data_IF_638432866218
#
_entry.id   IF_638432866218
#
_cell.length_a   1.000
_cell.length_b   1.000
_cell.length_c   1.000
_cell.angle_alpha   90.00
_cell.angle_beta   90.00
_cell.angle_gamma   90.00
#
_symmetry.space_group_name_H-M   'P 1'
#
loop_
_entity.id
_entity.type
_entity.pdbx_description
1 polymer ?
2 non-polymer ?
3 non-polymer ?
4 water ?
#
# COMPACT_ATOMS: atom_id res chain seq x y z
N UNK A 5 -2.65 9.17 4.17
CA UNK A 5 -3.02 10.14 3.10
C UNK A 5 -2.85 9.37 1.82
N UNK A 6 -3.67 9.60 0.82
CA UNK A 6 -3.53 8.78 -0.35
C UNK A 6 -2.98 9.59 -1.51
N UNK A 7 -2.09 8.98 -2.30
CA UNK A 7 -1.55 9.61 -3.53
C UNK A 7 -1.81 8.73 -4.75
N UNK A 8 -1.83 9.33 -5.93
CA UNK A 8 -2.03 8.57 -7.15
C UNK A 8 -0.66 8.13 -7.71
N UNK A 9 -0.50 6.86 -8.07
CA UNK A 9 0.74 6.46 -8.75
C UNK A 9 0.81 7.17 -10.11
N UNK A 10 1.93 7.85 -10.40
CA UNK A 10 2.01 8.58 -11.69
C UNK A 10 2.07 7.65 -12.90
N UNK A 11 2.25 6.35 -12.67
CA UNK A 11 2.35 5.40 -13.78
C UNK A 11 1.09 4.59 -14.02
N UNK A 12 0.61 3.90 -12.99
CA UNK A 12 -0.53 2.99 -13.17
C UNK A 12 -1.86 3.60 -12.71
N UNK A 13 -1.80 4.73 -12.02
CA UNK A 13 -2.97 5.50 -11.65
C UNK A 13 -3.69 4.99 -10.39
N UNK A 14 -3.22 3.90 -9.81
CA UNK A 14 -3.82 3.40 -8.58
C UNK A 14 -3.64 4.40 -7.44
N UNK A 15 -4.66 4.53 -6.60
CA UNK A 15 -4.52 5.31 -5.38
C UNK A 15 -3.97 4.46 -4.23
N UNK A 16 -3.06 5.01 -3.44
CA UNK A 16 -2.37 4.25 -2.39
C UNK A 16 -1.77 5.14 -1.33
N UNK A 17 -1.52 4.59 -0.13
CA UNK A 17 -0.94 5.44 0.89
C UNK A 17 0.40 5.99 0.44
N UNK A 18 0.66 7.24 0.80
CA UNK A 18 1.88 7.90 0.39
C UNK A 18 3.12 7.12 0.82
N UNK A 19 3.01 6.38 1.92
CA UNK A 19 4.15 5.70 2.47
C UNK A 19 4.52 4.49 1.66
N UNK A 20 3.65 4.09 0.74
CA UNK A 20 3.87 3.00 -0.22
C UNK A 20 4.38 3.39 -1.60
N UNK A 21 4.27 4.66 -1.98
CA UNK A 21 4.46 5.03 -3.39
C UNK A 21 5.88 4.71 -3.90
N UNK A 22 6.89 4.98 -3.07
CA UNK A 22 8.28 4.76 -3.46
C UNK A 22 8.54 3.29 -3.65
N UNK A 23 8.11 2.50 -2.68
CA UNK A 23 8.23 1.05 -2.74
C UNK A 23 7.47 0.44 -3.94
N UNK A 24 6.29 0.98 -4.22
CA UNK A 24 5.45 0.49 -5.29
C UNK A 24 6.13 0.69 -6.65
N UNK A 25 6.64 1.89 -6.85
CA UNK A 25 7.32 2.28 -8.09
C UNK A 25 8.58 1.45 -8.30
N UNK A 26 9.30 1.22 -7.21
CA UNK A 26 10.46 0.34 -7.22
C UNK A 26 10.10 -1.12 -7.60
N UNK A 27 9.06 -1.69 -7.02
CA UNK A 27 8.65 -3.05 -7.39
C UNK A 27 7.98 -3.21 -8.75
N UNK A 28 7.12 -2.28 -9.14
CA UNK A 28 6.33 -2.50 -10.34
C UNK A 28 7.04 -2.11 -11.62
N UNK A 29 8.11 -1.33 -11.49
CA UNK A 29 8.88 -0.83 -12.63
C UNK A 29 10.30 -1.40 -12.57
N UNK B 4 -10.76 -7.58 14.27
CA UNK B 4 -10.35 -7.80 15.68
C UNK B 4 -8.83 -8.00 15.83
N UNK B 5 -8.19 -8.63 14.84
CA UNK B 5 -6.75 -8.88 14.89
C UNK B 5 -6.00 -7.80 14.13
N UNK B 6 -5.03 -7.18 14.79
CA UNK B 6 -4.07 -6.26 14.16
C UNK B 6 -2.92 -7.00 13.48
N UNK B 7 -2.55 -6.58 12.27
CA UNK B 7 -1.32 -7.05 11.64
C UNK B 7 -0.55 -5.86 11.11
N UNK B 8 0.76 -5.96 11.07
CA UNK B 8 1.56 -4.84 10.63
C UNK B 8 1.79 -4.82 9.12
N UNK B 9 1.60 -3.65 8.52
CA UNK B 9 1.94 -3.47 7.12
C UNK B 9 3.46 -3.60 6.90
N UNK B 10 3.86 -4.54 6.02
CA UNK B 10 5.26 -4.78 5.67
C UNK B 10 5.92 -3.63 4.89
N UNK B 11 5.13 -2.69 4.37
CA UNK B 11 5.66 -1.58 3.57
C UNK B 11 5.81 -0.35 4.43
N UNK B 12 4.76 0.01 5.17
CA UNK B 12 4.73 1.28 5.92
C UNK B 12 4.72 1.09 7.41
N UNK B 13 4.74 -0.18 7.85
CA UNK B 13 4.82 -0.54 9.26
C UNK B 13 3.71 -0.01 10.15
N UNK B 14 2.55 0.26 9.58
CA UNK B 14 1.40 0.67 10.36
C UNK B 14 0.60 -0.55 10.72
N UNK B 15 -0.01 -0.51 11.90
CA UNK B 15 -0.93 -1.53 12.35
C UNK B 15 -2.32 -1.28 11.79
N UNK B 16 -3.02 -2.35 11.40
CA UNK B 16 -4.41 -2.28 10.96
C UNK B 16 -5.09 -3.64 11.05
N UNK B 17 -6.44 -3.67 10.94
CA UNK B 17 -7.04 -4.97 11.02
C UNK B 17 -6.64 -5.87 9.84
N UNK B 18 -6.55 -7.16 10.14
CA UNK B 18 -6.22 -8.19 9.19
C UNK B 18 -7.20 -8.20 8.05
N UNK B 19 -8.45 -7.85 8.30
CA UNK B 19 -9.45 -7.85 7.24
C UNK B 19 -9.11 -6.80 6.19
N UNK B 20 -8.32 -5.81 6.56
CA UNK B 20 -8.12 -4.71 5.63
C UNK B 20 -6.74 -4.61 5.00
N UNK B 21 -5.85 -5.50 5.40
CA UNK B 21 -4.48 -5.46 4.89
C UNK B 21 -4.44 -5.75 3.37
N UNK B 22 -5.32 -6.61 2.89
CA UNK B 22 -5.32 -6.89 1.48
C UNK B 22 -5.63 -5.65 0.63
N UNK B 23 -6.72 -4.97 0.96
CA UNK B 23 -7.13 -3.73 0.33
C UNK B 23 -6.07 -2.64 0.42
N UNK B 24 -5.32 -2.65 1.52
CA UNK B 24 -4.40 -1.60 1.89
C UNK B 24 -3.16 -1.63 1.01
N UNK B 25 -2.73 -2.83 0.65
CA UNK B 25 -1.56 -2.96 -0.21
C UNK B 25 -1.99 -2.94 -1.67
N UNK B 26 -1.24 -2.32 -2.56
CA UNK B 26 -1.65 -2.40 -3.97
C UNK B 26 -0.69 -3.29 -4.75
N UNK B 27 -1.22 -3.98 -5.77
CA UNK B 27 -0.40 -4.81 -6.63
C UNK B 27 0.05 -4.07 -7.88
N UNK B 28 0.98 -4.65 -8.61
CA UNK B 28 1.41 -4.08 -9.88
C UNK B 28 0.36 -4.49 -10.88
N UNK B 29 0.05 -3.59 -11.82
CA UNK B 29 -0.97 -3.87 -12.84
C UNK B 29 -0.38 -4.39 -14.14
X LIG C 1 1.83 2.16 -10.10
X LIG D 1 12.44 -2.24 -9.95
X LIG E 1 1.10 0.15 4.58
X LIG F 1 -5.15 1.60 -3.16
#
# INVERSE_FOLDING_TARGET
>A
GSPEFQVQCPVCQQMMPAAHINSHLDRCL
>B
GSPEFQVQCPVCQQMMPAAHINSHLDRCL
>C hetero
1 ZN ZN
>D hetero
1 NA NA
>E hetero
1 ZN ZN
>F hetero
1 NA NA
#
